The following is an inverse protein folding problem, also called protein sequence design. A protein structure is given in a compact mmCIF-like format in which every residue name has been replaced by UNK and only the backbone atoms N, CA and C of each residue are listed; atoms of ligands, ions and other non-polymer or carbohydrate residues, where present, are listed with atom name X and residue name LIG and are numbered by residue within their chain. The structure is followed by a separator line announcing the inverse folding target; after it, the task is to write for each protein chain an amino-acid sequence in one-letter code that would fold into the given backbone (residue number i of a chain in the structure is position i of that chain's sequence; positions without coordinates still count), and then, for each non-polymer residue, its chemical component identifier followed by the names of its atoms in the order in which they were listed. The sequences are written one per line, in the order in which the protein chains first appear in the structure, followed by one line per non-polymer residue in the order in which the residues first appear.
data_IF_584716949055
#
_entry.id   IF_584716949055
#
_cell.length_a   1.000
_cell.length_b   1.000
_cell.length_c   1.000
_cell.angle_alpha   90.00
_cell.angle_beta   90.00
_cell.angle_gamma   90.00
#
_symmetry.space_group_name_H-M   'P 1'
#
loop_
_entity.id
_entity.type
_entity.pdbx_description
1 polymer ?
#
# COMPACT_ATOMS: atom_id res chain seq x y z
N UNK A 1 39.66 -5.83 15.00
CA UNK A 1 38.94 -5.07 14.32
C UNK A 1 39.65 -3.38 14.42
N UNK A 2 40.65 -2.30 14.12
CA UNK A 2 41.29 -1.47 14.73
C UNK A 2 40.16 -0.26 14.47
N UNK A 3 39.29 0.02 15.89
CA UNK A 3 38.55 1.42 16.17
C UNK A 3 38.76 2.83 15.53
N UNK A 4 40.11 2.75 16.22
CA UNK A 4 40.43 3.78 16.00
C UNK A 4 40.82 4.21 14.09
N UNK A 5 41.35 3.62 13.61
CA UNK A 5 41.31 4.03 11.49
C UNK A 5 39.84 4.28 11.36
N UNK A 6 38.79 3.77 12.01
CA UNK A 6 37.53 4.42 12.12
C UNK A 6 37.23 5.84 12.24
N UNK A 7 37.71 6.27 13.39
CA UNK A 7 37.77 7.45 13.85
C UNK A 7 38.44 8.81 13.31
N UNK A 8 39.64 8.32 12.90
CA UNK A 8 40.25 9.04 11.67
C UNK A 8 40.09 9.06 10.16
N UNK A 9 38.93 8.24 10.00
CA UNK A 9 38.72 8.52 8.70
C UNK A 9 37.11 8.88 8.21
N UNK A 10 36.52 9.57 7.55
CA UNK A 10 35.56 10.59 7.42
C UNK A 10 35.22 9.70 5.93
N UNK A 11 34.54 8.28 6.64
CA UNK A 11 33.64 7.48 5.64
C UNK A 11 32.45 8.53 5.04
N UNK A 12 32.15 8.03 3.50
CA UNK A 12 32.12 8.82 2.51
C UNK A 12 29.93 8.57 2.10
N UNK A 13 29.37 8.69 2.95
CA UNK A 13 28.05 8.53 2.63
C UNK A 13 27.46 7.39 1.39
N UNK A 14 27.29 6.07 1.64
CA UNK A 14 27.02 5.63 0.44
C UNK A 14 25.34 6.49 0.22
N UNK A 15 25.49 7.37 -1.08
CA UNK A 15 23.84 7.55 -1.40
C UNK A 15 23.72 7.26 -2.70
N UNK A 16 22.42 7.17 -3.14
CA UNK A 16 21.98 7.07 -4.38
C UNK A 16 20.76 7.43 -4.61
N UNK A 17 20.57 8.96 -5.76
CA UNK A 17 19.75 9.68 -5.99
C UNK A 17 19.01 9.40 -7.51
N UNK A 18 17.68 9.48 -6.95
CA UNK A 18 16.74 8.69 -8.16
C UNK A 18 15.54 9.93 -8.21
N UNK A 19 15.32 10.53 -9.73
CA UNK A 19 14.06 11.31 -9.88
C UNK A 19 12.96 10.09 -10.77
N UNK A 20 13.06 9.20 -10.67
CA UNK A 20 12.64 8.09 -11.84
C UNK A 20 12.07 7.61 -10.70
N UNK A 21 10.73 7.19 -10.93
CA UNK A 21 9.32 6.04 -10.50
C UNK A 21 9.91 4.80 -10.50
N UNK A 22 10.23 4.15 -9.00
CA UNK A 22 10.91 2.64 -8.98
C UNK A 22 10.15 1.93 -9.96
N UNK A 23 10.74 0.95 -10.72
CA UNK A 23 10.23 -0.03 -11.51
C UNK A 23 9.54 -1.00 -10.61
N UNK A 24 7.96 -1.18 -11.29
CA UNK A 24 7.44 -2.50 -10.37
C UNK A 24 7.78 -3.76 -10.47
N UNK A 25 8.38 -4.22 -11.35
CA UNK A 25 9.23 -6.10 -11.47
C UNK A 25 10.51 -5.74 -10.83
N UNK A 26 11.22 -5.06 -10.40
CA UNK A 26 12.02 -4.76 -9.53
C UNK A 26 11.55 -4.63 -8.06
N UNK A 27 10.93 -3.93 -8.02
CA UNK A 27 10.28 -3.74 -6.71
C UNK A 27 9.36 -5.44 -6.45
N UNK A 28 8.94 -5.47 -7.10
CA UNK A 28 8.16 -7.18 -7.40
C UNK A 28 8.74 -8.32 -6.69
N UNK A 29 10.10 -8.63 -7.62
CA UNK A 29 11.26 -9.39 -7.01
C UNK A 29 11.79 -9.09 -5.68
N UNK A 30 11.83 -7.75 -5.07
CA UNK A 30 12.39 -7.78 -3.54
C UNK A 30 11.48 -8.02 -2.89
N UNK A 31 10.32 -7.74 -2.84
CA UNK A 31 8.96 -8.36 -1.76
C UNK A 31 9.15 -9.74 -2.03
N UNK A 32 9.06 -10.37 -3.84
CA UNK A 32 9.23 -11.87 -3.29
C UNK A 32 10.17 -12.34 -2.35
N UNK A 33 11.53 -11.86 -2.49
CA UNK A 33 12.66 -12.41 -1.92
C UNK A 33 12.19 -12.04 -0.37
N UNK A 34 11.65 -11.57 -0.01
CA UNK A 34 11.48 -10.61 1.73
C UNK A 34 10.72 -12.12 2.08
N UNK A 35 9.14 -12.46 1.49
CA UNK A 35 8.79 -13.62 1.50
C UNK A 35 9.15 -14.68 1.77
N UNK A 36 9.77 -14.90 0.45
CA UNK A 36 10.98 -16.50 0.30
C UNK A 36 11.78 -16.31 2.11
N UNK A 37 12.03 -15.34 2.39
CA UNK A 37 12.99 -15.16 3.48
C UNK A 37 12.06 -15.50 4.60
N UNK A 38 10.77 -14.99 4.41
CA UNK A 38 9.65 -15.34 5.70
C UNK A 38 9.54 -16.85 5.86
N UNK A 39 9.42 -16.85 4.63
CA UNK A 39 8.82 -18.56 5.14
C UNK A 39 9.86 -19.99 5.25
N UNK A 40 11.24 -19.11 5.27
CA UNK A 40 12.98 -19.95 4.91
C UNK A 40 12.98 -20.69 6.76
N UNK A 41 12.77 -22.03 6.47
CA UNK A 41 12.86 -22.48 8.32
C UNK A 41 14.45 -22.23 8.79
N UNK A 42 15.55 -21.37 8.04
CA UNK A 42 16.80 -20.90 8.66
C UNK A 42 16.66 -20.11 9.37
N UNK A 43 15.59 -18.97 9.65
CA UNK A 43 15.35 -18.16 10.78
C UNK A 43 14.23 -18.41 11.89
N UNK A 44 14.98 -18.21 13.11
CA UNK A 44 13.85 -18.18 13.86
C UNK A 44 12.47 -17.12 13.87
N UNK A 45 11.27 -17.41 15.13
CA UNK A 45 10.38 -16.38 14.43
C UNK A 45 10.36 -15.19 14.80
N UNK A 46 11.38 -14.89 16.29
CA UNK A 46 11.59 -13.65 16.08
C UNK A 46 12.26 -12.60 14.71
N UNK A 47 12.95 -13.53 14.49
CA UNK A 47 13.24 -12.65 12.63
C UNK A 47 12.50 -12.71 11.19
N UNK A 48 11.39 -14.19 12.04
CA UNK A 48 10.37 -14.00 10.68
C UNK A 48 9.20 -12.58 11.21
N UNK A 49 9.45 -12.37 12.04
CA UNK A 49 8.74 -11.29 13.07
C UNK A 49 9.27 -10.30 12.31
N UNK A 50 10.52 -9.48 12.18
CA UNK A 50 11.08 -8.53 11.93
C UNK A 50 11.11 -8.77 10.02
N UNK A 51 11.59 -9.56 9.65
CA UNK A 51 11.09 -9.81 8.21
C UNK A 51 10.01 -9.30 7.87
N UNK A 52 8.50 -9.89 8.55
CA UNK A 52 7.31 -9.65 7.85
C UNK A 52 7.21 -7.92 8.21
N UNK A 53 7.48 -7.40 9.67
CA UNK A 53 7.61 -6.03 9.29
C UNK A 53 8.05 -5.05 8.38
N UNK A 54 9.43 -5.67 8.03
CA UNK A 54 10.19 -4.90 6.94
C UNK A 54 9.32 -5.22 5.33
N UNK A 55 8.86 -6.26 5.24
CA UNK A 55 8.16 -6.45 4.08
C UNK A 55 6.41 -5.90 3.73
N UNK A 56 5.76 -5.50 5.16
CA UNK A 56 4.81 -4.38 5.41
C UNK A 56 4.97 -2.98 4.56
N UNK A 57 5.83 -2.54 5.78
CA UNK A 57 6.53 -1.44 5.57
C UNK A 57 6.85 -0.88 4.33
N UNK A 58 7.75 -2.04 3.44
CA UNK A 58 8.03 -1.87 2.14
C UNK A 58 7.36 -1.85 1.52
N UNK A 59 6.19 -2.78 1.20
CA UNK A 59 5.15 -2.70 0.35
C UNK A 59 4.06 -1.24 0.63
N UNK A 60 3.81 -0.87 1.87
CA UNK A 60 3.10 0.56 2.09
C UNK A 60 4.24 1.72 1.25
N UNK A 61 5.27 1.56 1.68
CA UNK A 61 5.64 2.75 1.15
C UNK A 61 6.21 2.86 -0.23
N UNK A 62 6.30 1.45 -1.39
CA UNK A 62 6.20 1.39 -2.49
C UNK A 62 4.54 1.84 -2.98
N UNK A 63 3.43 1.30 -2.77
CA UNK A 63 2.03 1.45 -3.30
C UNK A 63 2.01 3.11 -2.98
N UNK A 64 2.99 4.11 -1.65
CA UNK A 64 2.23 5.01 -2.04
C UNK A 64 3.31 5.97 -2.86
N UNK A 65 4.37 5.30 -3.22
CA UNK A 65 5.17 6.22 -4.11
C UNK A 65 4.74 5.65 -5.97
N UNK A 66 4.15 4.49 -5.95
CA UNK A 66 3.61 4.07 -7.40
C UNK A 66 2.05 5.15 -7.37
N UNK A 67 1.30 5.62 -6.49
CA UNK A 67 0.08 6.09 -6.91
C UNK A 67 0.56 7.06 -7.07
N UNK A 68 -0.47 7.96 -8.32
CA UNK A 68 -0.21 9.37 -8.77
C UNK A 68 -0.21 10.23 -7.33
N UNK A 69 0.58 11.32 -7.08
CA UNK A 69 0.76 12.05 -5.53
C UNK A 69 0.63 11.35 -4.62
N UNK A 70 0.76 10.24 -4.86
CA UNK A 70 1.03 9.56 -3.23
C UNK A 70 -0.19 9.08 -2.93
N UNK A 71 -1.73 8.99 -3.75
CA UNK A 71 -3.05 8.36 -3.88
C UNK A 71 -3.67 8.29 -5.04
N UNK A 72 -4.41 7.16 -5.14
CA UNK A 72 -5.48 6.83 -6.11
C UNK A 72 -6.72 7.86 -6.23
N UNK A 73 -7.28 8.02 -5.29
CA UNK A 73 -8.55 8.45 -4.72
C UNK A 73 -8.33 9.58 -3.88
N UNK A 74 -9.08 10.87 -4.26
CA UNK A 74 -8.93 11.85 -2.91
C UNK A 74 -10.67 12.29 -2.72
N UNK A 75 -10.91 12.75 -1.73
CA UNK A 75 -12.03 13.12 -1.03
C UNK A 75 -11.84 14.67 -1.38
N UNK A 76 -13.57 15.28 -1.62
CA UNK A 76 -13.21 16.85 -1.63
C UNK A 76 -13.63 17.42 -0.43
N UNK A 77 -12.81 18.91 -0.71
CA UNK A 77 -13.38 19.88 0.71
C UNK A 77 -12.55 19.21 2.19
N UNK A 78 -10.72 18.88 1.76
CA UNK A 78 -10.34 18.15 2.66
C UNK A 78 -9.62 19.50 3.55
N UNK A 79 -9.04 19.38 4.64
CA UNK A 79 -8.03 20.34 4.97
C UNK A 79 -6.77 19.67 5.71
N UNK A 80 -7.00 18.91 6.45
CA UNK A 80 -5.93 18.32 6.93
C UNK A 80 -5.88 16.38 5.90
N UNK A 81 -4.31 16.46 5.58
CA UNK A 81 -4.63 15.03 4.88
C UNK A 81 -4.42 13.84 5.91
N UNK A 82 -5.16 13.04 5.54
CA UNK A 82 -4.96 11.60 5.91
C UNK A 82 -4.86 10.37 4.70
N UNK A 83 -3.52 9.63 4.76
CA UNK A 83 -3.65 8.56 3.90
C UNK A 83 -4.44 7.26 4.10
N UNK A 84 -5.42 6.68 3.43
CA UNK A 84 -6.05 5.70 3.80
C UNK A 84 -5.87 4.43 2.98
N UNK A 85 -5.81 3.07 3.11
CA UNK A 85 -5.97 1.72 2.60
C UNK A 85 -7.13 1.38 2.41
N UNK A 86 -8.38 1.40 0.61
CA UNK A 86 -9.19 1.46 0.51
C UNK A 86 -9.89 -0.20 1.07
N UNK A 87 -8.84 -0.95 0.97
CA UNK A 87 -8.86 -2.43 0.84
C UNK A 87 -8.20 -2.28 2.62
N UNK A 88 -8.28 -2.95 4.29
CA UNK A 88 -7.33 -2.41 4.92
C UNK A 88 -6.20 -3.22 4.58
N UNK A 89 -4.55 -2.86 4.71
CA UNK A 89 -3.66 -3.08 4.64
C UNK A 89 -3.56 -5.04 4.86
N UNK A 90 -3.83 -4.85 6.07
CA UNK A 90 -3.53 -6.61 6.87
C UNK A 90 -4.20 -7.90 5.67
N UNK A 91 -5.76 -7.39 5.27
CA UNK A 91 -6.15 -8.24 4.36
C UNK A 91 -5.44 -8.16 2.95
N UNK A 92 -4.66 -7.36 2.71
CA UNK A 92 -3.84 -7.04 0.86
C UNK A 92 -2.73 -8.05 1.49
N UNK A 93 -2.33 -7.92 2.86
CA UNK A 93 -0.46 -9.00 2.56
C UNK A 93 -0.94 -10.35 3.01
N UNK A 94 -2.08 -10.16 3.77
CA UNK A 94 -2.43 -12.06 4.35
C UNK A 94 -2.59 -12.71 3.05
N UNK A 95 -3.65 -11.86 2.37
CA UNK A 95 -4.10 -12.61 1.00
C UNK A 95 -2.29 -13.00 0.26
N UNK A 96 -1.48 -12.25 -0.24
CA UNK A 96 -0.49 -12.35 -0.90
C UNK A 96 0.62 -13.33 -0.49
N UNK A 97 1.04 -13.09 0.96
CA UNK A 97 1.07 -14.88 2.03
C UNK A 97 0.75 -15.73 1.76
N UNK A 98 -0.58 -16.14 1.45
CA UNK A 98 -1.39 -16.86 1.08
C UNK A 98 -1.86 -17.10 -0.25
N UNK A 99 -0.64 -17.13 -0.97
CA UNK A 99 -0.52 -16.94 -2.74
C UNK A 99 -1.87 -16.86 -3.25
N UNK A 100 -2.73 -15.67 -2.58
CA UNK A 100 -4.10 -15.22 -3.20
C UNK A 100 -4.25 -14.16 -3.90
N UNK A 101 -2.81 -13.72 -4.05
CA UNK A 101 -2.81 -11.98 -4.98
C UNK A 101 -1.38 -11.99 -5.11
N UNK A 102 -0.86 -11.73 -7.03
CA UNK A 102 0.52 -11.66 -7.05
C UNK A 102 0.81 -10.20 -6.49
N UNK A 103 1.90 -10.13 -6.13
CA UNK A 103 2.60 -8.15 -5.90
C UNK A 103 2.77 -7.51 -6.55
N UNK A 104 2.35 -7.33 -8.16
CA UNK A 104 2.41 -6.56 -9.31
C UNK A 104 0.96 -6.02 -8.58
N UNK A 105 0.06 -6.55 -8.19
CA UNK A 105 -1.16 -6.33 -8.10
C UNK A 105 -1.15 -5.19 -6.31
N UNK A 106 -0.95 -6.86 -5.57
CA UNK A 106 -0.76 -5.85 -4.08
C UNK A 106 0.09 -4.32 -4.22
N UNK A 107 0.89 -4.45 -4.78
CA UNK A 107 1.62 -2.80 -5.17
C UNK A 107 0.35 -1.63 -5.28
N UNK A 108 -0.12 -2.42 -6.17
CA UNK A 108 -1.55 -1.22 -7.08
C UNK A 108 -2.37 -1.59 -6.82
N UNK A 109 -3.15 -1.48 -5.27
CA UNK A 109 -4.06 -1.46 -4.63
C UNK A 109 -4.34 0.10 -3.99
N UNK A 110 -5.77 0.03 -4.04
CA UNK A 110 -6.22 1.18 -4.13
C UNK A 110 -5.93 2.18 -3.13
N UNK A 111 -5.40 3.71 -2.64
CA UNK A 111 -5.63 4.29 -1.95
C UNK A 111 -6.02 5.62 -1.60
N UNK A 112 -6.45 6.32 -0.47
CA UNK A 112 -7.46 7.29 -0.86
C UNK A 112 -7.14 8.48 0.19
N UNK A 113 -6.98 9.64 -0.50
CA UNK A 113 -7.15 10.90 0.74
C UNK A 113 -8.35 11.40 1.20
N UNK A 114 -8.45 11.30 2.88
CA UNK A 114 -9.59 12.02 3.36
C UNK A 114 -8.82 13.08 4.03
N UNK A 115 -9.93 13.56 5.04
CA UNK A 115 -9.40 14.63 6.00
C UNK A 115 -9.37 13.90 7.37
N UNK A 116 -8.06 14.43 7.88
CA UNK A 116 -7.83 13.54 8.94
C UNK A 116 -9.18 13.40 10.02
N UNK A 117 -10.18 14.66 10.34
CA UNK A 117 -11.04 14.56 11.04
C UNK A 117 -11.68 13.09 10.81
N UNK A 118 -11.94 12.56 9.62
CA UNK A 118 -12.89 11.47 8.63
C UNK A 118 -12.51 10.46 9.17
N UNK A 119 -10.90 10.32 9.79
CA UNK A 119 -10.48 8.53 9.70
C UNK A 119 -11.02 7.36 10.88
N UNK A 120 -11.88 8.70 11.95
CA UNK A 120 -12.30 7.56 12.94
C UNK A 120 -13.70 6.76 12.47
N UNK A 121 -13.91 7.27 11.48
CA UNK A 121 -15.31 6.66 10.91
C UNK A 121 -14.56 5.84 10.05
N UNK A 122 -13.57 5.75 9.72
CA UNK A 122 -13.51 4.00 9.13
C UNK A 122 -12.36 3.07 9.46
N UNK A 123 -12.29 2.88 11.28
CA UNK A 123 -11.65 2.73 12.11
C UNK A 123 -12.95 1.70 13.23
N UNK A 124 -13.00 0.72 13.14
CA UNK A 124 -13.37 -0.03 13.83
C UNK A 124 -14.27 -1.36 12.88
N UNK A 125 -15.69 -1.92 13.07
CA UNK A 125 -16.38 -2.91 12.58
C UNK A 125 -15.86 -2.92 11.14
N UNK A 126 -16.25 -1.75 10.33
CA UNK A 126 -15.95 -1.59 8.87
C UNK A 126 -14.82 -1.67 8.31
N UNK A 127 -13.60 -2.32 9.16
CA UNK A 127 -12.82 -2.80 8.53
C UNK A 127 -12.84 -4.25 7.71
N UNK A 128 -14.00 -4.82 8.79
CA UNK A 128 -14.29 -6.29 7.90
C UNK A 128 -15.42 -5.87 6.51
N UNK A 129 -15.94 -4.88 6.61
CA UNK A 129 -17.14 -4.59 5.38
C UNK A 129 -16.31 -4.31 4.11
N UNK A 130 -15.35 -3.78 3.61
CA UNK A 130 -14.79 -3.72 2.79
C UNK A 130 -14.42 -5.51 1.75
N UNK A 131 -15.52 -5.57 0.65
CA UNK A 131 -15.68 -6.35 0.11
C UNK A 131 -13.98 -6.60 -1.05
N UNK A 132 -13.55 -7.64 -1.47
CA UNK A 132 -12.59 -7.40 -2.60
C UNK A 132 -13.32 -7.23 -3.71
N UNK A 133 -14.66 -7.35 -3.54
CA UNK A 133 -15.52 -7.12 -4.95
C UNK A 133 -15.38 -4.90 -5.20
N UNK A 134 -15.93 -4.99 -4.25
CA UNK A 134 -16.67 -3.51 -3.82
C UNK A 134 -15.65 -2.83 -2.60
N UNK A 135 -14.55 -2.23 -2.84
CA UNK A 135 -13.63 -1.58 -1.88
C UNK A 135 -14.14 -0.48 -0.94
N UNK A 136 -14.90 0.16 -1.87
CA UNK A 136 -15.45 1.48 -1.27
C UNK A 136 -17.00 0.99 -0.78
N UNK A 137 -17.30 0.08 -0.68
CA UNK A 137 -18.38 -0.05 0.09
C UNK A 137 -18.62 0.44 1.32
N UNK A 138 -17.07 0.21 1.88
CA UNK A 138 -17.16 0.54 3.79
C UNK A 138 -17.05 1.70 3.95
N UNK A 139 -17.00 2.53 2.96
CA UNK A 139 -17.35 4.19 3.37
C UNK A 139 -18.59 4.04 3.35
N UNK A 140 -19.50 3.85 2.46
CA UNK A 140 -20.78 3.84 2.80
C UNK A 140 -21.20 3.32 3.96
N UNK A 141 -21.30 2.05 4.27
CA UNK A 141 -21.63 1.85 5.33
C UNK A 141 -21.27 2.43 6.64
N UNK A 142 -20.36 2.83 6.22
CA UNK A 142 -19.55 3.80 7.69
C UNK A 142 -20.45 4.79 8.03
N UNK A 143 -21.10 4.96 7.00
CA UNK A 143 -21.84 6.61 6.98
C UNK A 143 -20.92 7.37 6.45
N UNK A 144 -19.48 7.54 6.12
CA UNK A 144 -18.82 8.53 5.30
C UNK A 144 -19.37 9.27 4.03
N UNK A 145 -19.89 10.90 4.08
CA UNK A 145 -20.51 11.16 3.63
C UNK A 145 -19.91 11.80 2.25
N UNK A 146 -18.41 12.47 2.30
CA UNK A 146 -17.70 13.28 1.33
C UNK A 146 -17.55 12.39 -0.07
N UNK A 147 -17.61 13.39 -0.93
CA UNK A 147 -17.52 12.79 -2.47
C UNK A 147 -15.88 12.54 -2.57
N UNK A 148 -15.47 11.42 -2.83
CA UNK A 148 -14.49 11.01 -3.48
C UNK A 148 -14.31 10.49 -5.03
N UNK A 149 -13.06 11.85 -5.50
CA UNK A 149 -12.62 11.63 -6.59
C UNK A 149 -11.35 10.03 -7.10
N UNK A 150 -11.58 9.86 -8.38
CA UNK A 150 -10.34 9.30 -9.06
C UNK A 150 -9.51 10.46 -9.34
N UNK A 151 -8.31 9.83 -9.86
CA UNK A 151 -6.94 10.39 -10.39
C UNK A 151 -7.63 11.46 -11.58
N UNK A 152 -8.92 11.09 -11.96
CA UNK A 152 -9.66 11.83 -13.51
C UNK A 152 -10.15 12.68 -13.34
N UNK A 153 -10.84 12.89 -11.92
CA UNK A 153 -12.09 13.94 -11.38
C UNK A 153 -13.21 12.82 -11.58
N UNK A 154 -13.19 11.46 -11.45
CA UNK A 154 -14.70 11.31 -11.73
C UNK A 154 -14.93 10.49 -10.11
N UNK A 155 -16.21 11.12 -9.78
CA UNK A 155 -16.94 10.50 -8.75
C UNK A 155 -17.13 9.66 -8.33
N UNK A 156 -17.01 8.76 -7.25
CA UNK A 156 -16.81 7.10 -7.24
C UNK A 156 -18.08 6.97 -6.48
N UNK A 157 -19.10 6.15 -6.24
CA UNK A 157 -20.18 5.42 -6.35
C UNK A 157 -19.59 4.25 -5.33
N UNK A 158 -20.00 4.43 -4.14
CA UNK A 158 -19.60 3.65 -2.84
C UNK A 158 -20.07 2.00 -3.18
N UNK A 159 -21.26 2.27 -3.62
CA UNK A 159 -21.73 0.84 -3.82
C UNK A 159 -21.23 0.11 -5.19
N UNK A 160 -21.60 0.70 -5.98
CA UNK A 160 -21.14 0.21 -7.86
C UNK A 160 -19.66 -0.45 -7.83
N UNK A 161 -18.79 1.14 -7.52
CA UNK A 161 -17.41 0.80 -7.96
C UNK A 161 -16.81 -0.29 -7.39
N UNK A 162 -16.06 -0.78 -8.24
CA UNK A 162 -15.33 -2.35 -8.25
C UNK A 162 -13.76 -2.01 -8.10
N UNK A 163 -13.47 -2.90 -7.55
CA UNK A 163 -11.40 -3.22 -7.79
C UNK A 163 -11.20 -3.43 -9.27
N UNK A 164 -11.89 -3.94 -10.42
CA UNK A 164 -12.10 -4.08 -11.35
C UNK A 164 -11.76 -2.47 -12.15
N UNK A 165 -12.45 -1.83 -11.91
CA UNK A 165 -12.61 -0.30 -11.82
C UNK A 165 -11.36 0.41 -11.65
N UNK A 166 -10.89 -0.26 -10.60
CA UNK A 166 -9.83 0.73 -10.07
C UNK A 166 -8.53 0.29 -11.14
N UNK A 167 -8.62 -1.32 -11.41
CA UNK A 167 -7.22 -1.26 -12.24
C UNK A 167 -7.41 -0.80 -13.57
N UNK A 168 -8.55 -1.22 -14.10
CA UNK A 168 -9.02 0.13 -15.34
C UNK A 168 -8.07 1.02 -15.30
N UNK A 169 -8.77 1.86 -14.53
CA UNK A 169 -8.20 3.24 -14.10
C UNK A 169 -6.83 3.37 -14.42
N UNK A 170 -6.37 2.65 -13.54
CA UNK A 170 -4.50 2.85 -13.40
C UNK A 170 -3.79 2.11 -14.80
N UNK A 171 -5.06 1.60 -15.72
CA UNK A 171 -4.49 0.54 -16.67
C UNK A 171 -3.41 -0.69 -16.44
N UNK A 172 -3.93 -0.91 -15.37
CA UNK A 172 -3.29 -2.31 -14.84
C UNK A 172 -4.05 -3.62 -15.44
N UNK A 173 -3.22 -4.60 -16.66
CA UNK A 173 -4.53 -5.25 -17.12
C UNK A 173 -4.23 -6.71 -16.10
N UNK A 174 -5.42 -7.03 -15.40
CA UNK A 174 -5.86 -8.28 -15.11
C UNK A 174 -5.92 -9.78 -16.08
N UNK A 175 -4.53 -10.34 -16.22
CA UNK A 175 -4.20 -11.77 -16.54
C UNK A 175 -5.55 -11.88 -16.16
N UNK A 176 -6.95 -12.88 -17.44
CA UNK A 176 -7.68 -13.59 -17.07
C UNK A 176 -7.41 -14.66 -16.93
#
# INVERSE_FOLDING_TARGET
MNFKLLEDTALADISFKTKSRPDVKEISQYIDRLKSDLFDPKWSDNIKKQIKSSLVLYIRMMQKQLAPNGAHYRASDINKQHLEHVIPQNKIINAYLHDKLPVNLVLQMPLCLIDDADKHILEGDWQTGATWQYPFKRYALAGYKRTIKDARGNAIDFESYTLHDHFKMIGVKLDN
#
